data_IF_985848161836
#
_entry.id   IF_985848161836
#
_cell.length_a   1.000
_cell.length_b   1.000
_cell.length_c   1.000
_cell.angle_alpha   90.00
_cell.angle_beta   90.00
_cell.angle_gamma   90.00
#
_symmetry.space_group_name_H-M   'P 1'
#
loop_
_entity.id
_entity.type
_entity.pdbx_description
1 polymer ?
#
# COMPACT_ATOMS: atom_id res chain seq x y z
N UNK A 1 0.15 3.60 -14.81
CA UNK A 1 -0.06 2.67 -14.31
C UNK A 1 -1.00 1.47 -14.63
N UNK A 2 -0.41 0.48 -15.09
CA UNK A 2 -1.28 -0.73 -15.59
C UNK A 2 -1.78 -1.84 -14.92
N UNK A 3 -2.62 -2.85 -14.86
CA UNK A 3 -3.26 -3.66 -14.34
C UNK A 3 -2.09 -4.79 -14.15
N UNK A 4 -1.66 -5.35 -13.28
CA UNK A 4 -1.24 -6.64 -13.15
C UNK A 4 -2.07 -8.05 -12.98
N UNK A 5 -1.12 -8.93 -13.88
CA UNK A 5 -2.44 -10.16 -14.40
C UNK A 5 -2.43 -11.12 -13.31
N UNK A 6 -1.97 -11.75 -12.36
CA UNK A 6 -1.46 -12.82 -11.47
C UNK A 6 -3.02 -11.88 -10.41
N UNK A 7 -3.27 -11.99 -9.99
CA UNK A 7 -4.69 -11.97 -9.24
C UNK A 7 -5.37 -13.10 -8.90
N UNK A 8 -5.50 -14.41 -9.69
CA UNK A 8 -6.55 -15.16 -9.38
C UNK A 8 -6.28 -16.14 -8.30
N UNK A 9 -5.31 -16.14 -7.17
CA UNK A 9 -4.75 -16.78 -6.28
C UNK A 9 -5.13 -15.85 -5.19
N UNK A 10 -5.97 -14.57 -4.97
CA UNK A 10 -6.52 -13.60 -4.04
C UNK A 10 -7.82 -13.21 -4.01
N UNK A 11 -8.47 -12.38 -3.27
CA UNK A 11 -9.53 -11.99 -3.43
C UNK A 11 -10.33 -11.13 -4.48
N UNK A 12 -11.09 -10.97 -5.04
CA UNK A 12 -11.15 -10.07 -6.06
C UNK A 12 -11.11 -8.81 -6.13
N UNK A 13 -11.14 -8.27 -4.84
CA UNK A 13 -10.46 -7.28 -4.34
C UNK A 13 -9.58 -6.27 -4.89
N UNK A 14 -8.76 -7.15 -4.37
CA UNK A 14 -7.14 -6.89 -4.43
C UNK A 14 -6.86 -6.50 -5.92
N UNK A 15 -6.29 -5.28 -6.00
CA UNK A 15 -5.74 -4.86 -7.30
C UNK A 15 -4.25 -4.77 -7.61
N UNK A 16 -3.35 -5.06 -7.91
CA UNK A 16 -2.16 -5.25 -8.39
C UNK A 16 -2.20 -4.10 -9.56
N UNK A 17 -0.59 -3.22 -9.20
CA UNK A 17 -0.80 -2.25 -10.43
C UNK A 17 0.98 -2.29 -10.77
N UNK A 18 1.31 -2.16 -11.94
CA UNK A 18 2.79 -2.16 -12.09
C UNK A 18 2.56 -0.97 -13.77
N UNK A 19 3.78 -0.57 -14.18
CA UNK A 19 4.02 0.44 -14.71
C UNK A 19 5.32 0.04 -15.61
N UNK A 20 6.39 1.30 -15.71
CA UNK A 20 7.33 1.49 -16.31
C UNK A 20 8.40 1.61 -15.60
N UNK A 21 10.03 1.26 -15.56
CA UNK A 21 11.00 1.55 -14.36
C UNK A 21 10.55 3.11 -13.73
N UNK A 22 10.44 4.00 -14.67
CA UNK A 22 10.11 5.44 -14.09
C UNK A 22 9.35 5.41 -13.12
N UNK A 23 8.12 5.02 -13.83
CA UNK A 23 6.51 5.02 -12.89
C UNK A 23 7.03 4.49 -11.63
N UNK A 24 7.52 3.31 -11.54
CA UNK A 24 8.07 2.84 -10.35
C UNK A 24 8.90 3.51 -9.59
N UNK A 25 9.63 3.82 -9.98
CA UNK A 25 10.80 4.83 -9.15
C UNK A 25 9.95 5.70 -8.97
N UNK A 26 9.39 6.50 -9.84
CA UNK A 26 8.61 7.89 -9.04
C UNK A 26 7.73 7.47 -7.86
N UNK A 27 7.10 6.69 -7.96
CA UNK A 27 6.25 6.26 -6.66
C UNK A 27 6.93 5.51 -5.71
N UNK A 28 8.06 4.89 -5.77
CA UNK A 28 9.26 5.05 -4.60
C UNK A 28 9.71 5.64 -3.71
N UNK A 29 10.07 7.02 -4.63
CA UNK A 29 10.58 8.06 -3.92
C UNK A 29 9.39 8.89 -3.40
N UNK A 30 8.25 8.97 -3.84
CA UNK A 30 7.12 9.63 -3.18
C UNK A 30 6.81 8.85 -1.90
N UNK A 31 6.64 7.36 -1.60
CA UNK A 31 6.22 6.67 -0.34
C UNK A 31 7.50 6.60 0.10
N UNK A 32 8.69 6.81 -0.08
CA UNK A 32 9.50 6.68 0.55
C UNK A 32 9.73 4.93 0.49
N UNK A 33 9.31 4.23 -0.36
CA UNK A 33 9.67 2.71 -0.53
C UNK A 33 10.99 1.97 -0.69
N UNK A 34 11.57 1.66 0.20
CA UNK A 34 13.11 1.12 -0.06
C UNK A 34 12.90 0.30 -1.13
N UNK A 35 13.25 0.38 -2.15
CA UNK A 35 13.84 -1.64 -2.96
C UNK A 35 14.98 -1.80 -3.27
N UNK A 36 15.85 -2.73 -3.29
CA UNK A 36 17.20 -2.85 -3.65
C UNK A 36 17.11 -4.77 -4.25
N UNK A 37 18.00 -5.04 -5.09
CA UNK A 37 18.22 -6.12 -5.54
C UNK A 37 19.38 -6.74 -4.92
N UNK A 38 19.19 -7.91 -3.65
CA UNK A 38 20.15 -8.03 -2.78
C UNK A 38 21.36 -9.65 -3.23
N UNK A 39 20.24 -10.71 -3.32
CA UNK A 39 21.01 -11.60 -4.18
C UNK A 39 20.36 -12.13 -5.66
N UNK A 40 21.83 -12.66 -6.62
CA UNK A 40 21.72 -12.79 -7.74
C UNK A 40 22.17 -14.64 -7.49
N UNK A 41 20.99 -15.57 -8.07
CA UNK A 41 21.54 -16.83 -8.22
C UNK A 41 20.68 -17.11 -10.04
N UNK A 42 21.93 -16.69 -11.01
CA UNK A 42 22.22 -16.98 -12.53
C UNK A 42 20.91 -16.10 -12.66
N UNK A 43 19.85 -16.49 -13.16
CA UNK A 43 18.73 -15.78 -13.91
C UNK A 43 18.15 -15.09 -12.57
N UNK A 44 17.83 -15.42 -11.48
CA UNK A 44 17.09 -15.34 -10.63
C UNK A 44 17.88 -14.17 -9.44
N UNK A 45 16.81 -13.26 -9.04
CA UNK A 45 17.00 -12.42 -7.94
C UNK A 45 15.95 -11.98 -6.62
N UNK A 46 16.74 -11.81 -5.24
CA UNK A 46 16.03 -10.94 -4.51
C UNK A 46 16.06 -9.87 -4.70
N UNK A 47 14.55 -9.24 -4.15
CA UNK A 47 14.46 -7.44 -3.79
C UNK A 47 14.08 -7.48 -2.41
N UNK A 48 15.14 -6.95 -1.79
CA UNK A 48 14.69 -6.34 -0.59
C UNK A 48 13.98 -5.28 -0.41
N UNK A 49 12.71 -4.98 0.28
CA UNK A 49 12.19 -3.92 -0.04
C UNK A 49 11.74 -3.89 1.49
N UNK A 50 11.38 -2.62 1.78
CA UNK A 50 10.66 -2.16 3.01
C UNK A 50 8.89 -2.76 2.91
N UNK A 51 8.67 -3.45 4.51
CA UNK A 51 7.15 -3.96 4.44
C UNK A 51 6.17 -3.32 4.90
N UNK A 52 6.09 -1.96 4.70
CA UNK A 52 5.07 -1.10 4.92
C UNK A 52 3.90 -0.83 4.12
N UNK A 53 2.75 -1.27 5.15
CA UNK A 53 1.44 -1.22 4.54
C UNK A 53 1.04 0.19 4.53
N UNK A 54 0.70 1.21 3.49
CA UNK A 54 -0.34 2.81 3.79
C UNK A 54 -1.68 2.57 3.33
N UNK A 55 -2.25 3.53 4.65
CA UNK A 55 -3.50 3.75 4.57
C UNK A 55 -3.30 4.99 3.68
N UNK A 56 -4.42 4.81 2.42
CA UNK A 56 -4.69 6.59 2.30
C UNK A 56 -6.13 7.08 2.19
N UNK A 57 -6.44 8.03 2.58
CA UNK A 57 -7.84 8.78 2.06
C UNK A 57 -8.03 8.33 0.88
N UNK A 58 -9.37 9.39 0.38
CA UNK A 58 -9.73 9.46 -0.75
C UNK A 58 -9.12 10.88 -1.08
N UNK A 59 -8.75 11.64 -1.09
CA UNK A 59 -7.55 12.90 -1.27
C UNK A 59 -6.14 12.41 -2.30
N UNK A 60 -6.18 10.99 -1.51
CA UNK A 60 -5.09 10.47 -1.75
C UNK A 60 -3.56 10.55 -0.99
N UNK A 61 -4.34 11.01 0.33
CA UNK A 61 -3.29 11.25 1.32
C UNK A 61 -2.40 10.21 2.32
N UNK A 62 -1.76 9.80 2.66
CA UNK A 62 -1.20 8.88 3.47
C UNK A 62 -1.87 9.62 4.75
N UNK A 63 -2.98 8.83 5.34
CA UNK A 63 -3.43 8.85 7.02
C UNK A 63 -2.69 7.87 8.10
N UNK A 64 -2.22 6.76 6.98
CA UNK A 64 -1.42 5.66 8.42
C UNK A 64 -0.55 5.03 7.24
N UNK A 65 0.59 4.52 8.20
CA UNK A 65 1.43 3.49 7.94
C UNK A 65 1.42 2.16 9.04
N UNK A 66 1.75 0.73 8.19
CA UNK A 66 1.11 -0.14 9.47
C UNK A 66 2.41 -0.68 8.67
N UNK A 67 3.86 -1.31 10.09
CA UNK A 67 4.59 -2.45 9.69
C UNK A 67 3.72 -3.59 10.37
N UNK A 68 4.85 -4.92 9.87
CA UNK A 68 4.71 -6.09 10.77
C UNK A 68 4.63 -6.29 11.37
N UNK A 69 5.02 -5.74 12.60
CA UNK A 69 4.27 -6.03 13.66
C UNK A 69 2.79 -5.73 13.89
N UNK A 70 1.55 -5.23 13.44
CA UNK A 70 0.29 -5.65 13.33
C UNK A 70 -0.05 -6.94 13.29
N UNK A 71 -0.61 -7.59 13.99
CA UNK A 71 -1.56 -8.69 13.99
C UNK A 71 -3.09 -7.79 12.97
N UNK A 72 -3.63 -9.15 12.22
CA UNK A 72 -4.54 -9.03 11.69
C UNK A 72 -6.22 -8.33 12.55
N UNK A 73 -6.41 -8.48 13.67
CA UNK A 73 -7.30 -7.82 14.29
C UNK A 73 -6.94 -6.21 14.91
N UNK A 74 -5.17 -6.25 15.60
CA UNK A 74 -4.94 -4.65 16.08
C UNK A 74 -4.93 -3.72 14.56
N UNK A 75 -4.51 -4.44 13.28
CA UNK A 75 -4.49 -3.49 12.00
C UNK A 75 -5.93 -3.01 12.13
N UNK A 76 -6.97 -4.19 11.68
CA UNK A 76 -8.53 -3.98 11.37
C UNK A 76 -9.29 -3.01 12.40
N UNK A 77 -8.87 -2.71 13.90
CA UNK A 77 -9.15 -1.85 14.51
C UNK A 77 -8.65 -0.52 14.39
N UNK A 78 -7.58 -0.47 14.23
CA UNK A 78 -7.01 1.20 13.35
C UNK A 78 -7.02 1.00 12.57
N UNK A 79 -7.81 0.84 11.22
CA UNK A 79 -8.13 0.74 9.95
C UNK A 79 -9.50 1.41 10.66
N UNK A 80 -10.63 0.79 11.15
CA UNK A 80 -11.66 1.27 11.44
C UNK A 80 -11.86 2.99 12.25
N UNK A 81 -10.76 2.53 13.00
CA UNK A 81 -10.73 4.27 14.24
C UNK A 81 -10.40 5.24 12.44
N UNK A 82 -9.57 5.05 11.89
CA UNK A 82 -9.28 6.28 11.11
C UNK A 82 -10.37 6.41 9.80
N UNK A 83 -11.10 5.31 9.43
CA UNK A 83 -12.66 5.71 9.02
C UNK A 83 -13.86 5.86 9.62
N UNK A 84 -13.92 5.85 10.28
CA UNK A 84 -14.75 6.09 11.69
C UNK A 84 -14.58 7.93 12.11
N UNK A 85 -13.54 8.14 11.92
CA UNK A 85 -12.80 10.12 12.15
C UNK A 85 -13.11 10.72 10.72
N UNK A 86 -13.31 9.77 9.81
CA UNK A 86 -13.61 10.82 8.57
C UNK A 86 -14.67 10.15 8.14
N UNK A 87 -16.02 9.58 8.23
CA UNK A 87 -16.88 9.53 7.92
C UNK A 87 -17.66 10.63 9.26
N UNK A 88 -17.32 10.80 10.46
CA UNK A 88 -17.78 12.34 11.50
C UNK A 88 -17.45 12.83 10.92
N UNK A 89 -16.14 13.29 10.00
CA UNK A 89 -15.72 14.92 9.51
C UNK A 89 -16.92 15.01 8.57
N UNK A 90 -17.49 14.25 7.62
CA UNK A 90 -18.69 14.35 6.58
C UNK A 90 -19.69 14.76 6.70
N UNK A 91 -20.34 14.11 7.97
CA UNK A 91 -21.32 14.57 8.71
C UNK A 91 -21.20 15.91 9.52
N UNK A 92 -20.31 16.54 10.10
CA UNK A 92 -20.13 17.58 10.64
C UNK A 92 -19.82 19.05 9.91
N UNK A 93 -19.50 18.62 8.33
CA UNK A 93 -19.44 19.71 7.56
C UNK A 93 -20.83 19.82 6.32
N UNK A 94 -21.67 19.42 6.43
CA UNK A 94 -22.93 19.06 5.50
C UNK A 94 -23.87 20.55 6.07
N UNK A 95 -23.88 21.37 5.16
CA UNK A 95 -24.53 22.36 5.14
C UNK A 95 -26.16 22.83 6.10
#
# INVERSE_FOLDING_TARGET
MSKAVHQLEFDSRILGLTGSASAIRQMAQEYRVYFKKVQEDGDDYLVGTCHNMYLLNPKMEVVRCFGVEYNPDDLSQEVLKEVASVSQWHILRKP
#
